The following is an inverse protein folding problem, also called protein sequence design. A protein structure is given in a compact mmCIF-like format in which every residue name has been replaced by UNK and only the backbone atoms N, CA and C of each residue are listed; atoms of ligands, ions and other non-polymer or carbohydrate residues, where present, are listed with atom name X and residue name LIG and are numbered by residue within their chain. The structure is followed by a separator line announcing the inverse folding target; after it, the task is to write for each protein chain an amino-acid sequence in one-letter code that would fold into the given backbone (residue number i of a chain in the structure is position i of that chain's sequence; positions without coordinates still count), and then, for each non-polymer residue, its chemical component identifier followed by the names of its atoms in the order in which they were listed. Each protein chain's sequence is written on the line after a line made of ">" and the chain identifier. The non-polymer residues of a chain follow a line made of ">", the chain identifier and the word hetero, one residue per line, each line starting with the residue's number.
data_IF_150571245975
#
_entry.id   IF_150571245975
#
_cell.length_a   1.000
_cell.length_b   1.000
_cell.length_c   1.000
_cell.angle_alpha   90.00
_cell.angle_beta   90.00
_cell.angle_gamma   90.00
#
_symmetry.space_group_name_H-M   'P 1'
#
loop_
_entity.id
_entity.type
_entity.pdbx_description
1 polymer ?
#
# COMPACT_ATOMS: atom_id res chain seq x y z
N UNK A 1 4.56 -44.67 39.38
CA UNK A 1 5.50 -43.47 38.76
C UNK A 1 5.35 -43.61 37.30
N UNK A 2 4.46 -42.48 36.58
CA UNK A 2 4.42 -42.43 35.04
C UNK A 2 4.37 -41.03 34.92
N UNK A 3 5.81 -40.63 33.85
CA UNK A 3 5.59 -39.08 33.64
C UNK A 3 4.75 -38.19 32.43
N UNK A 4 4.02 -37.66 32.88
CA UNK A 4 2.90 -36.40 32.37
C UNK A 4 3.59 -35.49 31.07
N UNK A 5 3.05 -36.20 30.18
CA UNK A 5 3.24 -35.78 29.03
C UNK A 5 2.72 -34.39 28.73
N UNK A 6 2.97 -33.06 28.76
CA UNK A 6 2.23 -31.96 28.43
C UNK A 6 2.09 -31.73 26.69
N UNK A 7 0.67 -31.74 26.09
CA UNK A 7 0.64 -31.63 24.94
C UNK A 7 1.38 -30.18 24.53
N UNK A 8 2.00 -30.26 23.11
CA UNK A 8 2.65 -28.86 22.00
C UNK A 8 1.87 -27.96 22.25
N UNK A 9 1.80 -26.55 22.53
CA UNK A 9 0.64 -25.84 21.66
C UNK A 9 0.48 -25.96 20.39
N UNK A 10 -0.65 -26.28 19.88
CA UNK A 10 -0.89 -26.10 18.31
C UNK A 10 -0.72 -24.90 18.19
N UNK A 11 -0.18 -24.40 16.74
CA UNK A 11 -0.28 -23.46 15.47
C UNK A 11 -1.53 -22.48 16.03
N UNK A 12 -1.26 -21.27 16.07
CA UNK A 12 -2.27 -20.41 16.19
C UNK A 12 -3.07 -19.98 14.65
N UNK A 13 -4.70 -20.91 14.78
CA UNK A 13 -5.02 -20.48 13.69
C UNK A 13 -5.11 -19.20 13.47
N UNK A 14 -4.84 -18.55 11.92
CA UNK A 14 -4.89 -17.79 11.65
C UNK A 14 -6.73 -17.15 11.28
N UNK A 15 -7.22 -16.26 12.03
CA UNK A 15 -8.20 -16.18 11.97
C UNK A 15 -8.63 -15.55 10.85
N UNK A 16 -8.78 -16.59 9.36
CA UNK A 16 -8.85 -16.44 8.06
C UNK A 16 -10.55 -15.56 7.57
N UNK A 17 -10.26 -14.39 7.72
CA UNK A 17 -10.92 -13.42 6.61
C UNK A 17 -11.26 -14.09 5.52
N UNK A 18 -12.16 -14.09 4.42
CA UNK A 18 -11.71 -14.64 3.31
C UNK A 18 -11.23 -13.40 2.54
N UNK A 19 -10.34 -14.05 1.75
CA UNK A 19 -9.81 -12.33 1.18
C UNK A 19 -11.17 -11.98 0.03
N UNK A 20 -11.24 -10.99 0.76
CA UNK A 20 -12.16 -9.60 0.63
C UNK A 20 -11.78 -8.42 -0.75
N UNK A 21 -12.67 -8.63 -2.00
CA UNK A 21 -12.68 -7.53 -2.42
C UNK A 21 -13.65 -6.66 -2.21
N UNK A 22 -13.47 -5.19 -1.94
CA UNK A 22 -14.86 -4.22 -1.86
C UNK A 22 -14.33 -2.97 -3.02
N UNK A 23 -15.58 -2.97 -3.83
CA UNK A 23 -15.59 -1.84 -3.69
C UNK A 23 -16.73 -0.87 -2.90
N UNK A 24 -16.02 0.19 -2.11
CA UNK A 24 -16.86 0.38 -1.17
C UNK A 24 -17.23 1.63 -1.45
N UNK A 25 -19.14 2.03 -1.12
CA UNK A 25 -19.63 3.36 -1.39
C UNK A 25 -20.82 3.46 -0.38
N UNK A 26 -20.61 4.61 0.55
CA UNK A 26 -19.80 5.43 0.85
C UNK A 26 -18.69 4.64 1.28
N UNK A 27 -17.48 5.73 0.88
CA UNK A 27 -16.10 5.27 1.61
C UNK A 27 -15.92 5.83 3.35
N UNK A 28 -15.75 4.75 4.02
CA UNK A 28 -15.36 5.30 5.49
C UNK A 28 -14.13 6.35 5.19
N UNK A 29 -14.00 7.61 6.26
CA UNK A 29 -13.29 8.44 6.71
C UNK A 29 -11.83 7.86 7.03
N UNK A 30 -11.75 6.91 7.81
CA UNK A 30 -11.07 5.75 8.46
C UNK A 30 -10.91 4.42 8.16
N UNK A 31 -9.75 3.59 7.30
CA UNK A 31 -9.43 2.99 7.11
C UNK A 31 -8.89 1.88 8.65
N UNK A 32 -9.31 0.70 8.96
CA UNK A 32 -7.95 0.41 10.23
C UNK A 32 -7.77 -1.45 9.50
N UNK A 33 -6.45 -1.14 9.79
CA UNK A 33 -6.06 -2.45 9.26
C UNK A 33 -4.47 -3.45 10.76
N UNK A 34 -4.91 -4.39 10.38
CA UNK A 34 -4.34 -4.83 12.14
C UNK A 34 -2.48 -4.55 11.94
N UNK A 35 -2.44 -4.60 13.13
CA UNK A 35 -0.49 -3.99 13.44
C UNK A 35 0.30 -4.75 13.01
N UNK A 36 -0.03 -5.59 12.55
CA UNK A 36 1.04 -6.36 11.83
C UNK A 36 1.00 -6.78 10.22
N UNK A 37 0.44 -5.67 9.69
CA UNK A 37 0.37 -5.57 7.92
C UNK A 37 0.69 -4.32 7.57
N UNK A 38 0.89 -5.01 5.40
CA UNK A 38 0.98 -4.23 4.76
C UNK A 38 0.14 -3.38 4.24
N UNK A 39 0.16 -2.12 3.69
CA UNK A 39 -0.29 -1.59 2.71
C UNK A 39 0.37 -1.45 1.81
N UNK A 40 -0.07 -1.87 0.72
CA UNK A 40 0.69 -1.44 -0.56
C UNK A 40 -0.62 -0.06 -0.88
N UNK A 41 -0.23 0.75 -1.29
CA UNK A 41 -1.17 1.74 -1.91
C UNK A 41 -0.58 2.15 -3.62
N UNK A 42 -1.14 1.34 -4.47
CA UNK A 42 -0.74 1.65 -5.75
C UNK A 42 -2.28 2.27 -6.55
N UNK A 43 -1.55 2.65 -7.48
CA UNK A 43 -2.66 3.86 -8.68
C UNK A 43 -2.05 4.07 -10.01
N UNK A 44 -3.03 4.44 -10.80
CA UNK A 44 -2.03 5.30 -12.37
C UNK A 44 -1.48 6.21 -11.54
N UNK A 45 -0.39 6.65 -12.35
CA UNK A 45 0.52 7.92 -12.27
C UNK A 45 -0.41 9.32 -12.57
N UNK A 46 -0.24 10.17 -11.36
CA UNK A 46 -1.24 11.22 -11.69
C UNK A 46 -2.12 11.29 -11.02
N UNK A 47 -2.97 9.97 -10.59
CA UNK A 47 -3.99 10.58 -9.50
C UNK A 47 -3.66 10.67 -8.31
N UNK A 48 -2.67 11.87 -7.89
CA UNK A 48 -2.48 12.14 -6.23
C UNK A 48 -1.97 11.16 -5.26
N UNK A 49 -1.93 10.08 -5.27
CA UNK A 49 -0.95 9.01 -4.03
C UNK A 49 0.05 9.86 -3.38
N UNK A 50 1.18 10.53 -3.97
CA UNK A 50 1.98 11.00 -2.97
C UNK A 50 1.46 12.07 -2.19
N UNK A 51 0.03 13.03 -2.95
CA UNK A 51 -0.13 13.71 -2.46
C UNK A 51 -1.54 13.48 -0.95
N UNK A 52 -2.29 12.10 -1.09
CA UNK A 52 -3.39 11.61 -0.14
C UNK A 52 -2.26 11.07 0.93
N UNK A 53 -1.12 10.56 0.24
CA UNK A 53 0.18 9.75 1.74
C UNK A 53 0.61 11.04 2.35
N UNK A 54 0.98 12.35 1.72
CA UNK A 54 1.44 13.39 2.32
C UNK A 54 0.39 14.12 3.45
N UNK A 55 -1.06 14.06 3.15
CA UNK A 55 -1.74 14.68 4.10
C UNK A 55 -2.04 13.61 5.25
N UNK A 56 -2.01 12.06 4.94
CA UNK A 56 -2.84 10.94 5.69
C UNK A 56 -1.20 11.03 6.71
N UNK A 57 -0.19 11.22 6.29
CA UNK A 57 1.24 10.95 7.21
C UNK A 57 1.41 12.61 7.50
N UNK A 58 1.42 12.90 7.26
CA UNK A 58 2.41 14.51 7.75
C UNK A 58 3.99 14.53 6.73
N UNK A 59 3.78 14.45 5.40
CA UNK A 59 4.91 13.73 5.02
C UNK A 59 4.79 15.23 3.66
N UNK A 60 6.33 16.08 3.85
CA UNK A 60 6.51 17.08 2.97
C UNK A 60 7.09 16.57 1.67
N UNK A 61 7.11 15.13 1.36
CA UNK A 61 7.60 14.65 -0.14
C UNK A 61 8.97 15.28 -0.18
N UNK A 62 10.00 15.60 0.24
CA UNK A 62 11.12 15.71 0.51
C UNK A 62 12.01 14.66 1.38
N UNK A 63 11.16 13.89 2.11
CA UNK A 63 12.36 12.80 2.52
C UNK A 63 12.94 11.59 1.71
N UNK A 64 14.16 11.61 2.26
CA UNK A 64 15.08 10.69 2.02
C UNK A 64 15.17 9.07 2.97
N UNK A 65 14.43 9.51 3.64
CA UNK A 65 14.80 7.92 4.50
C UNK A 65 12.96 7.77 4.85
N UNK A 66 12.75 6.12 5.05
CA UNK A 66 11.56 5.88 5.05
C UNK A 66 10.73 6.84 7.05
N UNK A 67 9.60 7.42 6.90
CA UNK A 67 9.11 7.66 7.62
C UNK A 67 8.68 7.25 8.63
N UNK A 68 8.87 7.54 9.71
CA UNK A 68 7.64 6.25 11.02
C UNK A 68 6.87 7.94 11.67
N UNK A 69 5.98 7.33 11.49
CA UNK A 69 4.86 8.10 12.07
C UNK A 69 4.83 8.27 13.75
N UNK A 70 4.17 9.42 14.17
CA UNK A 70 3.98 8.97 15.43
C UNK A 70 3.73 7.96 16.13
N UNK A 71 2.34 7.43 15.32
CA UNK A 71 1.77 5.82 15.94
C UNK A 71 2.55 4.80 15.35
N UNK A 72 3.79 4.57 15.13
CA UNK A 72 4.78 3.66 14.81
C UNK A 72 5.27 3.24 13.23
N UNK A 73 3.72 3.63 12.33
CA UNK A 73 3.57 3.20 10.83
C UNK A 73 5.10 3.60 10.20
N UNK A 74 5.41 2.71 9.29
CA UNK A 74 6.79 2.77 8.43
C UNK A 74 6.23 3.49 7.45
N UNK A 75 6.04 4.32 6.53
CA UNK A 75 5.88 4.90 5.23
C UNK A 75 6.94 4.87 4.55
N UNK A 76 7.00 3.83 3.71
CA UNK A 76 7.88 3.58 2.55
C UNK A 76 7.45 4.27 1.71
N UNK A 77 7.92 5.44 0.34
CA UNK A 77 7.48 5.47 -0.72
C UNK A 77 9.04 5.32 -1.76
N UNK A 78 8.67 5.18 -2.98
CA UNK A 78 10.16 4.96 -3.90
C UNK A 78 10.94 6.52 -4.06
N UNK A 79 10.22 7.67 -4.29
CA UNK A 79 10.72 8.83 -3.66
C UNK A 79 11.26 8.90 -3.00
N UNK A 80 11.33 8.64 -1.52
CA UNK A 80 12.17 8.67 -0.92
C UNK A 80 13.90 8.11 -0.93
N UNK A 81 13.64 6.66 -1.94
CA UNK A 81 14.70 6.25 -2.47
C UNK A 81 15.46 7.28 -3.63
N UNK A 82 14.69 7.75 -4.75
CA UNK A 82 14.95 8.96 -5.37
C UNK A 82 15.96 10.18 -4.55
N UNK A 83 15.32 10.35 -3.53
CA UNK A 83 15.71 11.92 -3.09
C UNK A 83 17.01 11.56 -2.21
N UNK A 84 17.15 10.26 -1.96
CA UNK A 84 18.59 9.91 -1.66
C UNK A 84 19.62 9.76 -2.11
N UNK A 85 19.10 9.52 -3.71
CA UNK A 85 20.60 9.36 -4.34
C UNK A 85 20.81 10.22 -5.39
N UNK A 86 19.81 11.19 -5.31
CA UNK A 86 19.60 12.40 -6.77
C UNK A 86 20.91 13.28 -6.30
N UNK A 87 21.18 13.56 -5.05
CA UNK A 87 22.60 14.08 -4.41
C UNK A 87 23.91 13.70 -4.92
N UNK A 88 24.21 12.14 -4.88
CA UNK A 88 24.78 11.26 -4.75
C UNK A 88 25.14 10.59 -6.31
N UNK A 89 24.28 10.67 -7.18
CA UNK A 89 24.37 10.30 -8.55
C UNK A 89 23.64 11.09 -9.92
N UNK A 90 23.87 12.49 -8.80
CA UNK A 90 23.29 14.01 -10.38
C UNK A 90 24.17 14.21 -11.89
N UNK A 91 25.48 13.68 -11.22
CA UNK A 91 26.62 12.91 -12.48
C UNK A 91 26.23 12.24 -13.57
N UNK A 92 24.91 10.97 -12.85
CA UNK A 92 24.99 9.75 -13.29
C UNK A 92 23.77 9.87 -14.06
N UNK A 93 23.87 8.99 -15.81
CA UNK A 93 22.79 8.89 -16.26
C UNK A 93 21.59 8.29 -15.48
N UNK A 94 20.63 8.90 -15.86
CA UNK A 94 19.31 8.58 -14.81
C UNK A 94 19.36 6.67 -15.27
N UNK A 95 19.11 6.69 -16.31
CA UNK A 95 18.90 5.11 -16.83
C UNK A 95 19.82 4.12 -16.08
N UNK A 96 20.84 4.18 -15.73
CA UNK A 96 22.11 3.41 -14.73
C UNK A 96 21.80 3.40 -13.39
N UNK A 97 21.36 4.66 -12.59
CA UNK A 97 20.81 4.31 -11.10
C UNK A 97 19.61 4.63 -11.10
N UNK A 98 18.53 4.33 -12.03
CA UNK A 98 17.44 3.62 -11.85
C UNK A 98 17.09 2.48 -11.61
N UNK A 99 18.05 1.32 -11.43
CA UNK A 99 17.91 0.07 -11.02
C UNK A 99 18.01 0.00 -9.27
N UNK A 100 19.42 0.71 -9.12
CA UNK A 100 19.70 0.82 -7.96
C UNK A 100 18.61 1.67 -6.95
N UNK A 101 18.11 2.61 -7.54
CA UNK A 101 16.29 3.22 -6.75
C UNK A 101 15.75 2.41 -6.46
N UNK A 102 15.47 1.29 -7.41
CA UNK A 102 14.76 0.60 -6.75
C UNK A 102 15.36 -1.04 -5.99
N UNK A 103 16.01 -1.00 -5.91
CA UNK A 103 16.97 -2.16 -5.72
C UNK A 103 17.18 -1.57 -4.08
N UNK A 104 17.26 -0.14 -3.57
CA UNK A 104 16.74 0.59 -2.35
C UNK A 104 15.43 0.49 -1.54
N UNK A 105 14.84 0.88 -2.55
CA UNK A 105 13.37 1.06 -2.31
C UNK A 105 13.15 -0.08 -1.73
N UNK A 106 13.44 -1.53 -2.91
CA UNK A 106 12.87 -2.91 -2.12
C UNK A 106 13.17 -3.19 -0.63
N UNK A 107 14.62 -2.85 -0.10
CA UNK A 107 15.40 -3.08 0.40
C UNK A 107 14.88 -2.37 1.63
N UNK A 108 14.40 -1.31 1.62
CA UNK A 108 13.55 -0.42 3.02
C UNK A 108 12.53 -0.92 2.86
N UNK A 109 11.92 -1.84 2.13
CA UNK A 109 10.59 -2.61 2.39
C UNK A 109 10.85 -3.80 3.19
N UNK A 110 11.81 -4.47 2.70
CA UNK A 110 12.06 -5.76 3.64
C UNK A 110 12.67 -5.34 4.93
N UNK A 111 13.63 -3.96 5.04
CA UNK A 111 13.90 -3.76 6.62
C UNK A 111 12.82 -3.22 7.16
N UNK A 112 12.11 -2.95 7.01
CA UNK A 112 10.99 -2.00 7.56
C UNK A 112 9.56 -3.31 7.94
N UNK A 113 9.82 -4.38 7.01
CA UNK A 113 8.94 -5.44 7.57
C UNK A 113 9.67 -6.44 8.28
N UNK A 114 11.21 -6.42 8.36
CA UNK A 114 12.09 -7.33 9.30
C UNK A 114 11.73 -6.42 10.76
N UNK A 115 11.34 -5.33 10.87
CA UNK A 115 10.89 -4.38 12.12
C UNK A 115 10.09 -4.79 12.59
N UNK A 116 8.84 -5.51 12.32
CA UNK A 116 7.71 -5.50 12.56
C UNK A 116 6.83 -4.08 13.05
N UNK A 117 5.52 -5.02 13.25
CA UNK A 117 4.28 -3.36 12.65
C UNK A 117 3.97 -3.05 11.62
N UNK A 118 3.21 -2.33 11.47
CA UNK A 118 2.49 -1.86 10.30
C UNK A 118 3.44 -0.81 9.10
N UNK A 119 3.52 -1.16 7.57
CA UNK A 119 4.40 -0.72 6.65
C UNK A 119 3.13 -0.01 5.79
N UNK A 120 3.57 0.77 5.67
CA UNK A 120 2.44 1.46 4.61
C UNK A 120 3.45 1.69 3.14
N UNK A 121 3.62 0.89 1.77
CA UNK A 121 4.27 0.96 0.65
C UNK A 121 3.23 1.84 0.12
N UNK A 122 4.11 2.36 -0.95
CA UNK A 122 3.89 3.42 -2.32
C UNK A 122 4.40 3.06 -3.25
N UNK A 123 3.72 2.21 -4.40
CA UNK A 123 4.38 1.70 -5.56
C UNK A 123 3.21 2.19 -6.86
N UNK A 124 3.64 2.72 -7.94
CA UNK A 124 3.21 2.67 -9.36
C UNK A 124 1.90 1.55 -9.73
N UNK A 125 1.75 0.98 -9.10
CA UNK A 125 1.67 -0.65 -9.06
C UNK A 125 2.10 -1.80 -10.55
N UNK A 126 3.43 -1.20 -10.57
CA UNK A 126 3.97 -1.40 -11.93
C UNK A 126 4.73 -2.98 -12.16
N UNK A 127 5.05 -3.18 -11.29
CA UNK A 127 5.97 -4.86 -11.41
C UNK A 127 5.39 -5.77 -10.37
N UNK A 128 4.66 -6.87 -11.50
CA UNK A 128 4.01 -7.80 -11.01
C UNK A 128 4.98 -8.80 -10.43
N UNK A 129 6.31 -9.31 -10.68
CA UNK A 129 7.34 -10.26 -10.26
C UNK A 129 7.82 -9.67 -8.62
N UNK A 130 7.52 -8.68 -8.50
CA UNK A 130 7.76 -7.99 -7.05
C UNK A 130 6.66 -7.90 -6.37
N UNK A 131 5.56 -7.50 -6.96
CA UNK A 131 4.33 -7.95 -6.02
C UNK A 131 4.03 -9.89 -5.64
N UNK A 132 4.82 -10.74 -6.12
CA UNK A 132 4.73 -11.74 -5.88
C UNK A 132 5.79 -11.86 -4.90
N UNK A 133 6.93 -11.40 -4.93
CA UNK A 133 7.92 -11.29 -4.17
C UNK A 133 7.17 -10.82 -2.69
N UNK A 134 6.95 -10.18 -2.77
CA UNK A 134 6.41 -9.06 -1.40
C UNK A 134 5.22 -10.11 -0.70
N UNK A 135 4.45 -10.61 -1.55
CA UNK A 135 3.26 -11.43 -1.31
C UNK A 135 4.19 -12.83 -0.41
N UNK A 136 4.62 -13.35 -1.21
CA UNK A 136 5.49 -14.85 -0.88
C UNK A 136 6.17 -14.14 0.79
N UNK A 137 7.09 -13.04 0.97
CA UNK A 137 7.60 -12.49 1.82
C UNK A 137 6.91 -12.26 3.22
N UNK A 138 5.93 -11.57 2.95
CA UNK A 138 4.69 -11.00 3.94
C UNK A 138 4.58 -12.68 4.42
N UNK A 139 3.82 -13.27 3.68
CA UNK A 139 3.33 -14.85 3.81
C UNK A 139 4.09 -15.89 4.58
N UNK A 140 5.07 -15.57 4.29
CA UNK A 140 6.27 -15.98 5.10
C UNK A 140 6.75 -15.85 6.75
N UNK A 141 5.92 -14.41 7.01
CA UNK A 141 6.48 -13.87 8.26
C UNK A 141 5.15 -13.44 8.88
N UNK A 142 3.96 -13.91 8.39
CA UNK A 142 2.48 -14.08 9.15
C UNK A 142 2.32 -12.59 8.76
N UNK A 143 2.86 -11.59 8.31
CA UNK A 143 2.46 -10.16 8.09
C UNK A 143 0.79 -10.30 6.81
N UNK A 144 0.12 -9.30 7.47
CA UNK A 144 -0.90 -9.63 6.17
C UNK A 144 -1.15 -8.19 5.20
N UNK A 145 -1.21 -8.68 4.01
CA UNK A 145 -1.05 -7.86 3.04
C UNK A 145 -2.62 -7.41 2.91
N UNK A 146 -2.63 -6.04 2.48
CA UNK A 146 -4.04 -5.18 1.93
C UNK A 146 -3.62 -4.26 0.93
N UNK A 147 -4.22 -4.18 -0.34
CA UNK A 147 -4.10 -3.66 -0.87
C UNK A 147 -5.29 -1.95 -1.58
N UNK A 148 -4.54 -0.92 -1.76
CA UNK A 148 -5.41 0.37 -1.58
C UNK A 148 -5.20 0.69 -2.68
N UNK A 149 -5.80 0.55 -3.95
CA UNK A 149 -5.86 0.68 -5.50
C UNK A 149 -6.89 1.90 -5.73
N UNK A 150 -5.95 3.11 -6.21
CA UNK A 150 -6.83 4.33 -6.31
C UNK A 150 -6.80 4.30 -8.12
N UNK A 151 -7.86 4.32 -8.44
CA UNK A 151 -8.28 4.47 -9.95
C UNK A 151 -8.25 5.83 -10.10
N UNK A 152 -8.49 6.46 -11.53
CA UNK A 152 -8.67 7.80 -11.65
C UNK A 152 -8.50 7.62 -13.10
N UNK A 153 -9.50 8.21 -14.04
CA UNK A 153 -9.29 8.52 -15.53
C UNK A 153 -8.17 8.75 -15.70
N UNK A 154 -7.91 8.32 -16.80
CA UNK A 154 -6.33 8.56 -17.59
C UNK A 154 -6.10 9.95 -17.91
N UNK A 155 -7.22 10.71 -18.71
CA UNK A 155 -7.81 12.24 -19.09
C UNK A 155 -7.50 12.88 -17.78
N UNK A 156 -8.08 12.47 -16.82
CA UNK A 156 -7.62 13.49 -15.54
C UNK A 156 -6.29 13.60 -14.57
N UNK A 157 -5.59 11.87 -14.91
CA UNK A 157 -4.62 11.82 -14.31
C UNK A 157 -3.30 12.60 -15.09
N UNK A 158 -3.80 12.54 -16.52
CA UNK A 158 -2.66 13.32 -17.37
C UNK A 158 -3.19 14.98 -17.24
N UNK A 159 -4.66 15.31 -17.13
CA UNK A 159 -4.33 16.92 -16.87
C UNK A 159 -3.68 17.37 -15.79
N UNK A 160 -4.23 16.52 -14.57
CA UNK A 160 -3.47 17.01 -13.35
C UNK A 160 -1.67 16.44 -13.48
N UNK A 161 -0.90 16.04 -14.14
CA UNK A 161 0.31 16.14 -14.48
C UNK A 161 0.78 17.38 -15.10
N UNK A 162 0.05 17.64 -16.40
CA UNK A 162 0.39 18.75 -17.07
C UNK A 162 0.11 19.66 -15.48
N UNK A 163 -0.89 20.25 -15.27
CA UNK A 163 -0.95 21.35 -14.14
C UNK A 163 0.29 21.45 -13.56
N UNK A 164 0.82 20.15 -12.85
CA UNK A 164 1.83 20.08 -11.33
C UNK A 164 3.26 19.83 -12.46
N UNK A 165 3.64 20.54 -13.78
CA UNK A 165 5.33 20.82 -14.02
C UNK A 165 5.56 19.08 -14.34
N UNK A 166 4.75 17.76 -14.16
CA UNK A 166 6.00 16.31 -14.02
C UNK A 166 5.02 16.00 -14.80
N UNK A 167 5.78 16.16 -16.16
CA UNK A 167 5.41 15.20 -17.56
C UNK A 167 6.28 13.91 -16.93
N UNK A 168 6.05 12.48 -17.34
CA UNK A 168 6.03 11.43 -17.47
C UNK A 168 6.29 11.51 -18.94
N UNK A 169 7.53 10.89 -19.58
CA UNK A 169 7.85 10.72 -20.95
C UNK A 169 6.16 9.76 -21.13
N UNK A 170 5.84 10.25 -22.64
CA UNK A 170 4.98 9.57 -23.24
C UNK A 170 4.57 8.21 -23.12
N UNK A 171 5.58 7.63 -23.20
CA UNK A 171 5.81 6.00 -23.59
C UNK A 171 5.87 5.21 -21.95
N UNK A 172 6.73 5.90 -21.28
CA UNK A 172 6.42 5.79 -19.80
C UNK A 172 4.90 5.46 -19.47
N UNK A 173 4.21 6.75 -19.74
CA UNK A 173 2.92 6.92 -19.34
C UNK A 173 2.09 5.48 -19.71
N UNK A 174 2.44 5.68 -21.31
CA UNK A 174 1.46 4.54 -21.82
C UNK A 174 1.73 2.47 -20.88
N UNK A 175 3.07 2.85 -20.95
CA UNK A 175 3.23 1.34 -20.48
C UNK A 175 2.37 1.45 -18.82
N UNK A 176 2.70 2.60 -18.00
CA UNK A 176 2.02 2.77 -16.63
C UNK A 176 0.45 2.21 -17.10
N UNK A 177 -0.02 2.89 -17.61
CA UNK A 177 -1.33 2.66 -17.87
C UNK A 177 -1.66 1.19 -18.74
N UNK A 178 -1.33 0.69 -19.34
CA UNK A 178 -1.29 -0.34 -19.71
C UNK A 178 -1.04 -1.67 -18.47
N UNK A 179 -0.13 -1.24 -17.87
CA UNK A 179 -0.14 -2.26 -16.63
C UNK A 179 -1.25 -2.16 -15.72
N UNK A 180 -1.53 -0.86 -15.55
CA UNK A 180 -2.44 -0.38 -14.56
C UNK A 180 -3.62 -1.04 -14.91
N UNK A 181 -4.67 -1.32 -16.03
CA UNK A 181 -5.23 -2.02 -17.16
C UNK A 181 -5.26 -3.41 -16.60
N UNK A 182 -3.70 -4.30 -16.70
CA UNK A 182 -4.07 -5.28 -16.49
C UNK A 182 -3.99 -5.66 -14.86
N UNK A 183 -3.69 -4.92 -13.87
CA UNK A 183 -3.82 -5.04 -12.70
C UNK A 183 -5.00 -5.10 -12.50
N UNK A 184 -5.79 -4.10 -12.96
CA UNK A 184 -7.80 -3.96 -13.05
C UNK A 184 -8.04 -5.21 -13.42
N UNK A 185 -7.99 -5.44 -14.47
CA UNK A 185 -8.47 -6.97 -15.08
C UNK A 185 -7.95 -8.26 -14.13
N UNK A 186 -7.24 -8.12 -13.40
CA UNK A 186 -6.93 -9.30 -12.77
C UNK A 186 -7.47 -8.87 -11.06
N UNK A 187 -8.06 -7.54 -10.93
CA UNK A 187 -8.80 -7.80 -9.31
C UNK A 187 -10.25 -8.85 -9.37
N UNK A 188 -10.92 -8.33 -10.40
CA UNK A 188 -12.37 -9.67 -9.83
C UNK A 188 -11.55 -11.01 -9.47
N UNK A 189 -10.54 -11.54 -10.27
CA UNK A 189 -10.06 -12.80 -9.76
C UNK A 189 -9.64 -13.12 -8.23
N UNK A 190 -9.59 -11.94 -7.45
CA UNK A 190 -9.50 -11.47 -6.18
C UNK A 190 -7.88 -11.07 -5.59
N UNK A 191 -8.06 -10.85 -4.50
CA UNK A 191 -6.94 -9.79 -3.93
C UNK A 191 -5.52 -10.81 -3.79
N UNK A 192 -5.55 -12.40 -3.90
CA UNK A 192 -4.66 -13.45 -4.07
C UNK A 192 -3.68 -13.46 -5.90
N UNK A 193 -4.81 -13.10 -6.34
CA UNK A 193 -4.63 -12.76 -8.29
C UNK A 193 -3.81 -11.68 -8.86
N UNK A 194 -3.87 -10.21 -7.52
CA UNK A 194 -3.04 -9.38 -7.78
C UNK A 194 -1.89 -9.56 -7.01
N UNK A 195 -1.54 -9.70 -5.54
CA UNK A 195 -0.73 -10.50 -4.62
C UNK A 195 -1.01 -11.55 -3.86
N UNK A 196 0.23 -12.53 -3.92
CA UNK A 196 0.05 -13.83 -3.32
C UNK A 196 -0.65 -13.59 -1.93
N UNK A 197 -1.62 -14.18 -1.32
CA UNK A 197 -1.42 -14.01 0.04
C UNK A 197 -2.29 -12.59 0.19
N UNK A 198 -2.75 -11.87 -0.03
CA UNK A 198 -3.23 -10.70 0.61
C UNK A 198 -4.76 -10.74 0.58
N UNK A 199 -5.25 -10.17 1.92
CA UNK A 199 -6.30 -10.38 2.72
C UNK A 199 -7.29 -9.93 2.36
N UNK A 200 -7.39 -7.99 1.84
CA UNK A 200 -7.94 -7.54 0.98
C UNK A 200 -7.42 -6.61 0.25
N UNK A 201 -8.44 -6.16 -1.23
CA UNK A 201 -8.82 -5.35 -2.17
C UNK A 201 -9.36 -4.09 -2.11
N UNK A 202 -9.10 -2.95 -1.50
CA UNK A 202 -10.24 -1.61 -1.58
C UNK A 202 -9.43 -1.22 -2.86
N UNK A 203 -10.64 -1.10 -4.07
CA UNK A 203 -10.71 0.12 -5.20
C UNK A 203 -10.97 1.07 -4.82
N UNK A 204 -10.73 2.43 -4.82
CA UNK A 204 -11.05 3.59 -4.46
C UNK A 204 -10.74 4.73 -5.87
N UNK A 205 -11.53 5.58 -6.38
CA UNK A 205 -11.81 6.56 -6.99
C UNK A 205 -11.14 7.64 -6.36
N UNK A 206 -10.29 8.35 -7.70
CA UNK A 206 -9.39 9.88 -7.04
C UNK A 206 -10.03 10.72 -6.19
N UNK A 207 -11.43 11.01 -6.52
CA UNK A 207 -12.69 11.90 -5.72
C UNK A 207 -12.79 11.51 -4.53
N UNK A 208 -12.68 9.95 -3.88
CA UNK A 208 -13.04 9.28 -3.10
C UNK A 208 -11.62 9.16 -2.10
N UNK A 209 -10.90 8.96 -2.87
CA UNK A 209 -9.16 8.98 -2.08
C UNK A 209 -8.74 10.19 -1.57
N UNK A 210 -9.57 11.57 -2.05
CA UNK A 210 -9.92 12.65 -1.46
C UNK A 210 -10.62 12.87 0.23
N UNK A 211 -11.82 11.75 0.49
CA UNK A 211 -12.41 11.75 1.44
C UNK A 211 -11.44 10.90 2.29
N UNK A 212 -11.01 10.10 2.15
CA UNK A 212 -9.92 9.37 2.75
C UNK A 212 -8.99 10.29 4.62
N UNK A 213 -9.34 10.07 5.29
CA UNK A 213 -8.96 11.27 6.73
C UNK A 213 -7.70 10.61 7.36
N UNK A 214 -7.72 9.25 7.46
CA UNK A 214 -6.89 8.61 8.26
C UNK A 214 -6.72 6.91 8.00
N UNK A 215 -5.74 6.42 8.15
CA UNK A 215 -5.74 4.87 8.23
C UNK A 215 -4.94 4.51 9.59
N UNK A 216 -5.41 3.40 10.44
CA UNK A 216 -5.40 3.18 11.37
C UNK A 216 -4.60 1.73 11.24
N UNK A 217 -3.87 1.48 12.23
CA UNK A 217 -3.58 -0.05 13.01
C UNK A 217 -3.91 -0.36 13.83
N UNK A 218 -4.28 -1.28 13.93
CA UNK A 218 -5.04 -1.54 15.60
C UNK A 218 -4.31 -2.80 16.06
N UNK A 219 -4.00 -3.49 17.31
CA UNK A 219 -3.79 -4.76 17.43
C UNK A 219 -5.27 -5.48 17.59
N UNK A 220 -5.72 -5.74 16.51
CA UNK A 220 -7.00 -6.56 16.47
C UNK A 220 -7.79 -6.90 15.23
N UNK A 221 -8.38 -7.50 15.03
CA UNK A 221 -8.80 -7.79 13.53
C UNK A 221 -9.17 -7.05 12.44
N UNK A 222 -8.47 -6.44 11.50
CA UNK A 222 -9.45 -5.36 10.66
C UNK A 222 -10.89 -6.16 9.77
N UNK A 223 -11.84 -4.97 9.36
CA UNK A 223 -12.32 -3.84 9.93
C UNK A 223 -13.49 -3.97 10.58
N UNK A 224 -14.32 -2.96 11.11
CA UNK A 224 -16.23 -3.26 11.51
C UNK A 224 -16.64 -2.72 10.71
N UNK A 225 -17.89 -4.00 10.66
CA UNK A 225 -19.00 -3.65 9.73
C UNK A 225 -19.62 -2.12 9.65
N UNK A 226 -19.88 -1.73 8.42
CA UNK A 226 -21.09 -0.28 8.68
C UNK A 226 -22.62 -1.04 9.12
N UNK A 227 -22.34 -0.96 10.86
CA UNK A 227 -23.12 -0.75 11.60
C UNK A 227 -23.91 0.47 11.73
N UNK A 228 -24.85 1.46 10.64
CA UNK A 228 -26.14 0.61 11.84
C UNK A 228 -26.42 2.19 11.95
N UNK A 229 -27.62 2.81 12.05
CA UNK A 229 -27.65 3.74 12.87
C UNK A 229 -28.48 3.88 13.84
N UNK A 230 -27.46 4.23 14.64
CA UNK A 230 -28.49 4.02 16.51
C UNK A 230 -28.85 5.35 16.47
N UNK A 231 -30.16 5.58 16.72
CA UNK A 231 -30.95 6.26 16.87
C UNK A 231 -30.98 6.15 18.67
N UNK A 232 -31.19 7.66 19.41
CA UNK A 232 -31.00 7.39 20.85
C UNK A 232 -31.04 8.66 21.76
N UNK A 233 -32.13 9.50 21.73
CA UNK A 233 -32.04 10.12 22.82
C UNK A 233 -31.10 10.85 23.57
N UNK A 234 -31.48 12.20 23.56
CA UNK A 234 -31.27 12.76 24.09
C UNK A 234 -32.30 13.35 25.94
N UNK A 235 -31.93 13.19 27.12
CA UNK A 235 -32.43 13.46 28.14
C UNK A 235 -33.28 14.04 28.01
#
# INVERSE_FOLDING_TARGET
>A
MSPSTLPAPAPGAASGCPPQIRRISPVPRVLRYPANSLVLVAGIPGAGKSTMLNRLFGMTGRESATVRTRAGVRVVDSQQSRNRLHPLLSAVHYPLWRPLMHLLHYLRILAALRRGGPVVVHESGTRGPVRRLLGWYCRRRGVEVHLLLIDSDPGDALRGQIQRGRQVAPRSHRTHVRRWRRLLAACPAGPGAVVPGARSLLLLDRGRAGDLAEIRFTPGPALPAPGGAAAGAVP
#
